data_IF_717027839613
#
_entry.id   IF_717027839613
#
_cell.length_a   1.000
_cell.length_b   1.000
_cell.length_c   1.000
_cell.angle_alpha   90.00
_cell.angle_beta   90.00
_cell.angle_gamma   90.00
#
_symmetry.space_group_name_H-M   'P 1'
#
loop_
_entity.id
_entity.type
_entity.pdbx_description
1 polymer ?
#
# COMPACT_ATOMS: atom_id res chain seq x y z
N UNK A 1 17.08 19.03 -10.94
CA UNK A 1 16.50 17.67 -9.98
C UNK A 1 16.43 18.05 -8.77
N UNK A 2 17.71 18.70 -8.26
CA UNK A 2 18.11 18.84 -6.66
C UNK A 2 16.80 19.80 -6.20
N UNK A 3 16.35 21.00 -6.63
CA UNK A 3 15.67 22.31 -6.24
C UNK A 3 14.62 21.72 -6.15
N UNK A 4 13.81 19.89 -7.30
CA UNK A 4 12.61 19.57 -7.07
C UNK A 4 12.60 18.98 -5.69
N UNK A 5 13.50 18.42 -5.33
CA UNK A 5 13.44 17.01 -3.94
C UNK A 5 13.70 18.40 -3.08
N UNK A 6 14.33 19.30 -2.71
CA UNK A 6 13.69 20.37 -1.76
C UNK A 6 12.48 21.05 -1.33
N UNK A 7 11.87 21.26 -2.54
CA UNK A 7 11.06 21.87 -2.79
C UNK A 7 9.67 20.78 -2.20
N UNK A 8 9.92 19.38 -2.38
CA UNK A 8 8.70 17.85 -1.95
C UNK A 8 9.24 18.26 -0.29
N UNK A 9 10.65 17.97 0.17
CA UNK A 9 11.00 18.65 1.36
C UNK A 9 10.27 19.29 2.97
N UNK A 10 10.15 20.42 1.92
CA UNK A 10 9.66 21.77 2.67
C UNK A 10 8.08 21.59 2.99
N UNK A 11 7.25 20.84 1.86
CA UNK A 11 6.11 20.59 2.10
C UNK A 11 6.24 19.26 3.14
N UNK A 12 6.22 20.04 4.32
CA UNK A 12 5.98 19.38 5.86
C UNK A 12 5.27 18.33 5.67
N UNK A 13 5.67 17.48 5.96
CA UNK A 13 4.53 16.21 6.27
C UNK A 13 3.39 16.10 7.10
N UNK A 14 2.66 16.99 6.89
CA UNK A 14 2.06 17.29 8.31
C UNK A 14 1.45 15.79 8.53
N UNK A 15 1.54 15.55 9.89
CA UNK A 15 1.10 14.40 10.75
C UNK A 15 -0.61 13.73 9.88
N UNK A 16 -0.03 12.48 9.57
CA UNK A 16 -1.79 12.08 8.82
C UNK A 16 -2.41 12.37 9.76
N UNK A 17 -4.04 13.35 9.47
CA UNK A 17 -5.35 13.52 10.05
C UNK A 17 -5.78 12.19 10.25
N UNK A 18 -6.00 11.75 11.68
CA UNK A 18 -6.73 10.75 11.94
C UNK A 18 -7.77 10.67 11.35
N UNK A 19 -7.48 8.96 10.87
CA UNK A 19 -8.67 8.41 9.96
C UNK A 19 -9.38 7.23 10.22
N UNK A 20 -10.61 6.86 9.59
CA UNK A 20 -11.65 5.81 10.23
C UNK A 20 -11.51 5.27 8.82
N UNK A 21 -11.90 3.80 8.71
CA UNK A 21 -11.54 2.56 7.82
C UNK A 21 -13.33 2.21 7.45
N UNK A 22 -13.64 1.96 6.49
CA UNK A 22 -14.77 1.92 6.13
C UNK A 22 -14.78 1.07 5.00
N UNK A 23 -15.79 -0.04 4.74
CA UNK A 23 -16.03 -0.74 3.88
C UNK A 23 -16.95 -0.33 2.82
N UNK A 24 -17.28 0.01 1.63
CA UNK A 24 -18.02 0.25 0.89
C UNK A 24 -18.70 -0.53 0.20
N UNK A 25 -17.97 -2.32 -0.04
CA UNK A 25 -18.05 -3.21 -0.85
C UNK A 25 -18.84 -4.21 -0.24
N UNK A 26 -18.65 -5.48 -0.59
CA UNK A 26 -19.51 -6.53 0.10
C UNK A 26 -19.11 -6.97 1.24
N UNK A 27 -19.11 -8.03 2.41
CA UNK A 27 -18.28 -8.95 3.25
C UNK A 27 -17.13 -9.63 2.41
N UNK A 28 -17.39 -10.61 1.27
CA UNK A 28 -16.92 -11.44 0.20
C UNK A 28 -16.04 -10.58 -0.51
N UNK A 29 -15.94 -9.34 -1.03
CA UNK A 29 -15.34 -8.39 -1.37
C UNK A 29 -15.36 -6.87 -1.45
N UNK A 30 -14.18 -7.36 0.08
CA UNK A 30 -14.24 -5.91 0.21
C UNK A 30 -13.92 -4.39 0.04
N UNK A 31 -14.20 -3.77 -0.10
CA UNK A 31 -13.84 -2.19 -0.37
C UNK A 31 -13.79 -1.46 0.48
N UNK A 32 -12.32 -1.25 0.94
CA UNK A 32 -11.69 -0.45 1.91
C UNK A 32 -11.64 1.11 1.62
N UNK A 33 -12.18 2.39 2.38
CA UNK A 33 -11.87 3.62 2.23
C UNK A 33 -11.34 4.20 3.20
N UNK A 34 -10.88 5.33 3.53
CA UNK A 34 -10.10 5.81 4.89
C UNK A 34 -10.80 7.46 4.64
N UNK A 35 -11.35 7.64 5.88
CA UNK A 35 -12.29 8.62 6.14
C UNK A 35 -11.98 9.43 7.45
N UNK A 36 -11.64 11.16 7.16
CA UNK A 36 -11.56 11.71 8.30
C UNK A 36 -11.84 11.93 9.59
N UNK A 37 -11.52 11.50 10.25
CA UNK A 37 -12.19 11.29 12.04
C UNK A 37 -12.35 12.58 11.99
N UNK A 38 -12.39 13.94 11.96
CA UNK A 38 -12.96 15.38 12.10
C UNK A 38 -14.24 15.68 11.59
N UNK A 39 -14.46 15.15 10.76
CA UNK A 39 -16.31 15.17 10.08
C UNK A 39 -16.83 14.75 11.13
N UNK A 40 -18.00 16.07 10.78
CA UNK A 40 -19.37 15.85 11.91
C UNK A 40 -20.13 14.27 11.30
N UNK A 41 -21.12 14.19 12.28
CA UNK A 41 -22.01 12.91 11.99
C UNK A 41 -22.89 12.88 10.56
N UNK A 42 -23.15 14.35 10.19
CA UNK A 42 -24.32 14.30 9.02
C UNK A 42 -22.95 14.20 7.95
N UNK A 43 -22.12 14.78 8.02
CA UNK A 43 -21.17 14.76 6.73
C UNK A 43 -20.71 13.83 6.75
N UNK A 44 -20.29 12.76 7.88
CA UNK A 44 -20.16 11.74 7.52
C UNK A 44 -20.80 10.63 7.34
N UNK A 45 -21.81 10.81 7.02
CA UNK A 45 -23.37 9.69 6.99
C UNK A 45 -23.32 10.49 5.30
N UNK A 46 -23.15 11.31 5.06
CA UNK A 46 -23.28 12.20 3.62
C UNK A 46 -21.81 10.88 2.64
N UNK A 47 -21.03 11.42 3.20
CA UNK A 47 -19.63 10.84 2.53
C UNK A 47 -20.06 9.69 2.28
N UNK A 48 -20.00 8.64 3.29
CA UNK A 48 -20.48 7.23 3.01
C UNK A 48 -21.18 7.30 1.85
N UNK A 49 -22.38 7.73 2.23
CA UNK A 49 -23.60 7.47 1.31
C UNK A 49 -22.75 7.60 -0.64
N UNK A 50 -22.20 8.86 -0.50
CA UNK A 50 -21.72 9.58 -1.86
C UNK A 50 -20.42 8.29 -1.80
N UNK A 51 -19.41 8.23 -1.40
CA UNK A 51 -18.59 7.30 -1.55
C UNK A 51 -19.11 5.53 -2.03
N UNK A 52 -20.24 5.20 -1.52
CA UNK A 52 -20.98 3.88 -1.55
C UNK A 52 -21.61 4.41 -2.70
N UNK A 53 -22.29 4.66 -3.28
CA UNK A 53 -23.03 5.33 -4.32
C UNK A 53 -22.09 5.36 -5.77
N UNK A 54 -20.86 5.85 -5.58
CA UNK A 54 -20.01 6.12 -6.69
C UNK A 54 -18.64 4.94 -6.64
N UNK A 55 -19.01 3.94 -5.61
CA UNK A 55 -17.91 3.12 -5.61
C UNK A 55 -17.38 2.17 -6.57
N UNK A 56 -17.98 2.53 -8.70
CA UNK A 56 -17.47 1.90 -9.49
C UNK A 56 -16.64 2.68 -10.01
N UNK A 57 -16.39 3.87 -10.04
CA UNK A 57 -15.62 5.03 -10.37
C UNK A 57 -13.96 4.54 -10.08
N UNK A 58 -14.11 4.35 -8.56
CA UNK A 58 -12.77 3.84 -8.06
C UNK A 58 -11.95 2.30 -8.90
N UNK A 59 -10.82 2.20 -8.79
CA UNK A 59 -9.52 1.28 -9.70
C UNK A 59 -9.76 0.18 -8.07
N UNK A 60 -10.68 -0.58 -7.86
CA UNK A 60 -9.80 -1.15 -6.48
C UNK A 60 -9.17 -2.59 -6.62
N UNK A 61 -8.90 -2.90 -8.09
CA UNK A 61 -7.63 -3.62 -8.87
C UNK A 61 -6.96 -3.46 -9.57
N UNK A 62 -6.04 -3.32 -10.07
CA UNK A 62 -5.40 -2.97 -11.70
C UNK A 62 -6.50 -3.82 -12.72
N UNK A 63 -7.31 -4.33 -12.75
CA UNK A 63 -8.27 -5.14 -13.86
C UNK A 63 -9.16 -3.96 -14.09
N UNK A 64 -9.68 -3.08 -12.98
CA UNK A 64 -10.47 -2.11 -13.40
C UNK A 64 -10.05 -0.72 -13.94
N UNK A 65 -8.62 -0.56 -14.16
CA UNK A 65 -7.97 0.26 -15.11
C UNK A 65 -7.47 -0.09 -16.64
N UNK A 66 -8.83 -0.14 -17.46
CA UNK A 66 -8.98 -0.74 -18.47
C UNK A 66 -7.72 0.56 -19.91
N UNK A 67 -6.82 0.34 -20.35
CA UNK A 67 -5.92 1.04 -21.41
C UNK A 67 -4.35 1.73 -20.59
N UNK A 68 -4.55 0.83 -18.96
CA UNK A 68 -3.11 0.74 -18.91
C UNK A 68 -2.37 -0.76 -18.96
N UNK A 69 -1.60 -0.74 -19.90
CA UNK A 69 -1.15 -2.15 -20.27
C UNK A 69 0.15 -2.51 -18.82
N UNK A 70 -0.55 -3.77 -18.35
CA UNK A 70 0.06 -4.17 -17.05
C UNK A 70 1.66 -4.11 -17.48
N UNK A 71 1.93 -4.46 -18.70
CA UNK A 71 3.78 -4.36 -18.85
C UNK A 71 4.70 -3.25 -18.46
N UNK A 72 3.65 -1.48 -18.50
CA UNK A 72 4.11 -0.42 -18.13
C UNK A 72 3.97 -0.48 -16.56
N UNK A 73 2.98 -0.63 -15.83
CA UNK A 73 2.91 -1.02 -14.66
C UNK A 73 4.21 -1.92 -13.91
N UNK A 74 3.78 -2.66 -14.29
CA UNK A 74 5.36 -3.75 -13.66
C UNK A 74 6.59 -3.25 -14.25
N UNK A 75 7.01 -2.62 -12.79
CA UNK A 75 8.63 -2.65 -13.15
C UNK A 75 9.31 -3.76 -13.08
N UNK A 76 9.93 -3.72 -13.64
CA UNK A 76 11.09 -5.05 -13.29
C UNK A 76 12.28 -4.08 -12.20
N UNK A 77 12.80 -4.23 -11.39
CA UNK A 77 14.40 -3.99 -11.26
C UNK A 77 14.92 -5.21 -11.23
N UNK A 78 15.67 -5.68 -12.54
CA UNK A 78 16.97 -5.88 -12.59
C UNK A 78 18.11 -6.01 -11.59
N UNK A 79 17.44 -6.21 -10.73
CA UNK A 79 18.53 -6.28 -9.11
C UNK A 79 19.34 -7.84 -9.56
N UNK A 80 20.28 -7.38 -9.90
CA UNK A 80 21.36 -8.51 -9.95
C UNK A 80 21.26 -8.89 -8.70
N UNK A 81 21.41 -9.90 -7.74
CA UNK A 81 21.53 -10.04 -6.16
C UNK A 81 23.66 -10.65 -6.01
N UNK A 82 24.03 -11.14 -7.36
CA UNK A 82 24.95 -11.10 -7.08
C UNK A 82 25.92 -10.64 -7.07
N UNK A 83 25.92 -9.95 -7.95
CA UNK A 83 26.58 -8.40 -8.40
C UNK A 83 26.71 -7.32 -6.98
N UNK A 84 25.36 -7.17 -7.20
CA UNK A 84 24.99 -5.81 -6.03
C UNK A 84 24.38 -6.73 -4.43
N UNK A 85 24.82 -7.23 -3.70
CA UNK A 85 23.73 -7.82 -2.49
C UNK A 85 23.90 -6.42 -1.75
N UNK A 86 22.43 -6.83 -1.14
CA UNK A 86 21.80 -5.65 -0.10
C UNK A 86 22.48 -4.93 0.94
N UNK A 87 23.12 -3.70 0.38
CA UNK A 87 24.07 -3.05 1.31
C UNK A 87 22.80 -2.46 2.62
N UNK A 88 23.05 -2.86 4.12
CA UNK A 88 22.44 -2.22 4.82
C UNK A 88 22.82 -0.81 5.56
N UNK A 89 21.95 -0.35 5.34
CA UNK A 89 22.16 0.94 5.97
C UNK A 89 21.86 0.74 7.36
N UNK A 90 23.34 1.59 7.92
CA UNK A 90 23.48 1.71 9.36
C UNK A 90 23.14 2.77 9.86
N UNK A 91 21.81 2.64 10.43
CA UNK A 91 21.41 3.63 11.65
C UNK A 91 22.78 4.07 12.73
N UNK A 92 22.74 4.98 12.23
CA UNK A 92 23.83 5.82 13.39
C UNK A 92 23.21 6.00 14.79
N UNK A 93 22.72 4.54 15.33
CA UNK A 93 22.82 4.22 17.23
C UNK A 93 22.78 5.52 17.96
N UNK A 94 22.38 6.05 17.97
CA UNK A 94 22.80 7.60 19.23
C UNK A 94 23.55 6.23 20.50
N UNK A 95 24.66 6.97 21.15
CA UNK A 95 25.26 5.73 22.13
C UNK A 95 24.69 5.89 22.86
N UNK A 96 23.65 6.78 23.19
CA UNK A 96 22.70 6.66 24.71
C UNK A 96 21.60 5.92 24.49
N UNK A 97 21.52 5.33 23.22
CA UNK A 97 19.90 4.42 23.32
C UNK A 97 20.32 2.54 22.91
N UNK A 98 21.68 2.27 22.96
CA UNK A 98 22.35 1.05 22.77
C UNK A 98 21.71 0.12 23.84
N UNK A 99 21.64 0.80 25.05
CA UNK A 99 20.49 -1.03 25.92
C UNK A 99 19.10 -1.44 25.86
N UNK A 100 18.28 -0.82 24.86
CA UNK A 100 17.33 -0.80 24.93
C UNK A 100 17.16 -1.76 23.16
N UNK A 101 18.11 -2.33 23.08
CA UNK A 101 17.81 -3.26 21.56
C UNK A 101 17.68 -4.84 21.85
N UNK A 102 17.19 -5.29 21.70
CA UNK A 102 16.75 -6.78 21.93
C UNK A 102 17.54 -7.09 20.64
N UNK A 103 18.51 -8.29 21.09
CA UNK A 103 19.24 -8.95 19.99
C UNK A 103 18.27 -9.52 18.76
N UNK A 104 18.16 -8.48 17.98
CA UNK A 104 17.79 -9.73 16.91
C UNK A 104 18.41 -10.89 16.04
N UNK A 105 18.09 -11.84 16.37
CA UNK A 105 18.43 -13.46 15.48
C UNK A 105 18.61 -13.01 14.11
N UNK A 106 19.90 -13.48 13.21
CA UNK A 106 19.75 -13.56 12.14
C UNK A 106 18.74 -14.05 10.96
N UNK A 107 18.29 -13.51 10.01
CA UNK A 107 16.76 -14.10 9.71
C UNK A 107 17.25 -14.66 8.13
N UNK A 108 17.06 -16.14 8.86
CA UNK A 108 17.03 -17.17 7.70
C UNK A 108 16.21 -16.47 6.50
N UNK A 109 17.49 -16.86 5.46
CA UNK A 109 17.35 -16.40 4.27
C UNK A 109 15.27 -16.67 3.15
N UNK A 110 14.61 -15.68 3.82
CA UNK A 110 13.45 -15.79 4.04
C UNK A 110 12.82 -15.16 2.30
N UNK A 111 12.33 -15.75 1.18
CA UNK A 111 12.06 -15.60 0.16
C UNK A 111 10.76 -14.10 0.67
N UNK A 112 11.33 -13.12 -0.45
CA UNK A 112 10.25 -12.27 -0.12
C UNK A 112 8.94 -12.58 -1.36
N UNK A 113 8.47 -13.43 -1.06
CA UNK A 113 6.91 -13.33 -1.64
C UNK A 113 5.99 -12.78 -1.52
N UNK A 114 5.95 -11.39 -2.59
CA UNK A 114 4.48 -10.49 -2.23
C UNK A 114 3.65 -11.32 -3.08
N UNK A 115 3.17 -12.45 -2.00
CA UNK A 115 1.43 -13.03 -2.40
C UNK A 115 0.68 -11.93 -2.25
N UNK A 116 0.28 -11.58 -3.62
CA UNK A 116 -1.07 -10.94 -3.84
C UNK A 116 -2.16 -11.96 -3.48
N UNK A 117 -3.09 -11.72 -2.28
CA UNK A 117 -4.05 -12.26 -2.05
C UNK A 117 -4.90 -12.69 -3.33
N UNK A 118 -4.32 -14.29 -3.74
CA UNK A 118 -5.72 -14.61 -5.02
C UNK A 118 -6.87 -14.83 -4.03
N UNK A 119 -7.93 -14.41 -4.74
CA UNK A 119 -9.35 -14.77 -4.49
C UNK A 119 -9.34 -16.06 -5.20
N UNK A 120 -9.99 -16.84 -5.41
CA UNK A 120 -10.08 -18.05 -6.37
C UNK A 120 -10.71 -17.93 -7.29
N UNK A 121 -10.32 -17.21 -8.54
CA UNK A 121 -11.14 -17.28 -9.50
C UNK A 121 -11.59 -18.82 -10.18
N UNK A 122 -12.64 -19.40 -9.89
CA UNK A 122 -13.20 -20.11 -10.35
C UNK A 122 -13.63 -20.66 -11.94
N UNK A 123 -12.63 -21.29 -12.92
CA UNK A 123 -12.43 -21.72 -13.85
C UNK A 123 -13.52 -22.78 -14.15
N UNK A 124 -14.76 -22.28 -14.17
CA UNK A 124 -15.70 -23.43 -14.72
C UNK A 124 -15.21 -23.66 -15.99
N UNK A 125 -14.41 -24.82 -16.65
CA UNK A 125 -14.19 -25.33 -17.49
C UNK A 125 -15.52 -26.08 -18.32
N UNK A 126 -16.21 -26.14 -19.01
CA UNK A 126 -17.18 -26.89 -19.60
C UNK A 126 -16.82 -27.64 -20.58
N UNK A 127 -16.10 -29.36 -20.03
CA UNK A 127 -15.95 -29.77 -21.82
C UNK A 127 -17.00 -30.53 -21.55
N UNK A 128 -17.63 -30.88 -22.99
CA UNK A 128 -18.10 -31.96 -23.48
C UNK A 128 -17.60 -32.81 -24.50
#
# INVERSE_FOLDING_TARGET
MEESLRRLEDRQLTSPEPTEEINVGMEEEPRTLKIGTSLNPTQRAWMIDFLTRYQEVFAWSYADMPGLDPLIVKHFLLLDTEKFPPKRQQLCQHPILAHRLPTRESPTKTRVTIHHPMIRGEYAGTET
#
